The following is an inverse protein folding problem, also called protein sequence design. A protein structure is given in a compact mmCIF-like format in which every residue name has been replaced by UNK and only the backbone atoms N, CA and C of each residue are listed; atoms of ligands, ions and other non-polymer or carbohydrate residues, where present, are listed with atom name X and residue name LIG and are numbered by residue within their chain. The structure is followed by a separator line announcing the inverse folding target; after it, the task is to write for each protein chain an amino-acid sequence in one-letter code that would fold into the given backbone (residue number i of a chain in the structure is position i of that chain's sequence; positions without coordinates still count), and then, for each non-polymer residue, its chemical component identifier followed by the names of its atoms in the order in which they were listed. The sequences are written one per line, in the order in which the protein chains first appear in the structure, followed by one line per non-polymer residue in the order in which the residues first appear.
data_IF_724757122810
#
_entry.id   IF_724757122810
#
_cell.length_a   1.000
_cell.length_b   1.000
_cell.length_c   1.000
_cell.angle_alpha   90.00
_cell.angle_beta   90.00
_cell.angle_gamma   90.00
#
_symmetry.space_group_name_H-M   'P 1'
#
loop_
_entity.id
_entity.type
_entity.pdbx_description
1 polymer ?
#
# COMPACT_ATOMS: atom_id res chain seq x y z
N UNK A 1 -37.52 -29.67 15.94
CA UNK A 1 -36.23 -29.95 15.37
C UNK A 1 -35.67 -28.29 14.27
N UNK A 2 -36.98 -27.67 13.36
CA UNK A 2 -36.97 -26.92 12.67
C UNK A 2 -36.52 -25.20 13.60
N UNK A 3 -36.63 -25.25 14.58
CA UNK A 3 -36.40 -23.97 15.43
C UNK A 3 -34.50 -24.67 16.16
N UNK A 4 -34.26 -25.09 15.89
CA UNK A 4 -32.74 -26.01 16.70
C UNK A 4 -32.19 -25.46 15.35
N UNK A 5 -32.36 -25.76 14.17
CA UNK A 5 -32.29 -25.38 12.65
C UNK A 5 -31.76 -23.78 12.63
N UNK A 6 -32.60 -23.06 12.86
CA UNK A 6 -32.81 -21.83 12.54
C UNK A 6 -31.56 -20.50 13.27
N UNK A 7 -31.42 -21.25 14.72
CA UNK A 7 -30.75 -20.94 15.92
C UNK A 7 -29.06 -21.51 15.33
N UNK A 8 -29.09 -22.58 15.13
CA UNK A 8 -27.85 -22.58 14.51
C UNK A 8 -27.20 -22.20 12.99
N UNK A 9 -28.31 -21.81 12.18
CA UNK A 9 -28.15 -20.87 11.06
C UNK A 9 -27.53 -19.94 11.77
N UNK A 10 -28.43 -19.03 12.29
CA UNK A 10 -27.83 -17.73 13.16
C UNK A 10 -26.43 -17.58 13.52
N UNK A 11 -26.24 -18.09 14.57
CA UNK A 11 -25.00 -18.79 15.04
C UNK A 11 -23.73 -19.06 13.83
N UNK A 12 -24.07 -19.32 12.81
CA UNK A 12 -23.01 -19.26 11.83
C UNK A 12 -22.73 -18.09 10.91
N UNK A 13 -24.01 -17.33 10.80
CA UNK A 13 -24.28 -16.10 10.48
C UNK A 13 -23.15 -14.88 10.97
N UNK A 14 -23.36 -15.31 12.56
CA UNK A 14 -22.45 -14.52 13.12
C UNK A 14 -20.95 -14.96 13.34
N UNK A 15 -20.77 -15.69 12.95
CA UNK A 15 -18.71 -16.49 12.75
C UNK A 15 -18.66 -15.83 11.69
N UNK A 16 -19.07 -15.22 10.45
CA UNK A 16 -18.20 -14.50 9.87
C UNK A 16 -17.37 -13.95 9.60
N UNK A 17 -15.94 -14.60 9.80
CA UNK A 17 -14.69 -13.98 9.57
C UNK A 17 -14.45 -12.34 8.90
N UNK A 18 -14.23 -11.57 9.83
CA UNK A 18 -14.12 -10.10 9.34
C UNK A 18 -12.39 -10.26 9.35
N UNK A 19 -12.71 -9.89 7.70
CA UNK A 19 -11.48 -9.54 6.86
C UNK A 19 -10.79 -8.39 7.17
N UNK A 20 -10.12 -8.19 8.19
CA UNK A 20 -8.91 -7.27 8.78
C UNK A 20 -8.32 -6.97 7.58
N UNK A 21 -8.54 -5.26 7.06
CA UNK A 21 -8.05 -5.25 6.01
C UNK A 21 -6.14 -5.13 6.60
N UNK A 22 -5.41 -5.14 5.86
CA UNK A 22 -4.20 -5.14 5.48
C UNK A 22 -3.96 -3.40 5.56
N UNK A 23 -3.81 -2.76 6.94
CA UNK A 23 -3.03 -1.76 6.93
C UNK A 23 -1.63 -1.60 7.52
N UNK A 24 -0.70 -0.37 6.96
CA UNK A 24 0.47 -0.19 7.01
C UNK A 24 0.40 1.12 7.32
N UNK A 25 1.67 1.45 8.09
CA UNK A 25 2.11 2.51 8.32
C UNK A 25 3.89 2.78 7.95
N UNK A 26 4.01 3.63 7.24
CA UNK A 26 5.48 4.07 6.37
C UNK A 26 5.61 5.05 7.50
N UNK A 27 7.03 5.04 8.34
CA UNK A 27 7.59 5.74 9.08
C UNK A 27 9.00 6.32 8.17
N UNK A 28 9.11 7.00 7.67
CA UNK A 28 10.57 7.33 7.23
C UNK A 28 11.29 8.89 7.83
N UNK A 29 12.64 8.97 7.13
CA UNK A 29 13.39 10.24 7.57
C UNK A 29 12.33 11.83 7.51
N UNK A 30 12.22 11.42 5.92
CA UNK A 30 11.26 12.07 5.47
C UNK A 30 10.96 12.00 3.98
N UNK A 31 9.32 12.90 3.38
CA UNK A 31 8.81 12.23 2.13
C UNK A 31 8.98 13.92 1.56
N UNK A 32 9.42 13.38 0.53
CA UNK A 32 9.05 14.43 -0.81
C UNK A 32 7.71 14.71 -1.37
N UNK A 33 7.38 16.51 -0.94
CA UNK A 33 6.10 16.93 -2.10
C UNK A 33 6.74 16.95 -3.52
N UNK A 34 6.35 16.26 -4.02
CA UNK A 34 6.86 16.50 -5.65
C UNK A 34 6.14 17.61 -6.13
N UNK A 35 5.13 18.70 -5.80
CA UNK A 35 4.40 19.55 -5.95
C UNK A 35 5.42 20.91 -5.98
N UNK A 36 5.82 20.79 -4.44
CA UNK A 36 6.65 21.71 -4.07
C UNK A 36 8.04 21.57 -4.42
N UNK A 37 8.48 20.61 -4.98
CA UNK A 37 10.12 20.32 -4.26
C UNK A 37 10.10 20.28 -2.56
N UNK A 38 9.25 20.47 -1.77
CA UNK A 38 9.47 20.39 -0.13
C UNK A 38 9.95 19.08 0.18
N UNK A 39 11.23 18.75 0.98
CA UNK A 39 11.29 17.81 2.14
C UNK A 39 10.76 18.34 3.40
N UNK A 40 10.02 16.94 3.53
CA UNK A 40 9.18 17.21 5.24
C UNK A 40 8.82 16.13 5.85
N UNK A 41 8.72 15.91 7.42
CA UNK A 41 8.68 15.05 8.02
C UNK A 41 7.06 14.60 8.30
N UNK A 42 6.98 13.61 7.77
CA UNK A 42 5.55 12.60 7.75
C UNK A 42 5.16 11.02 7.84
N UNK A 43 4.28 10.60 8.56
CA UNK A 43 4.51 9.07 8.25
C UNK A 43 3.31 9.14 6.92
N UNK A 44 3.09 8.08 6.06
CA UNK A 44 2.12 7.33 5.31
C UNK A 44 1.08 6.44 6.16
N UNK A 45 0.00 6.31 6.22
CA UNK A 45 -1.22 5.11 6.44
C UNK A 45 -1.43 5.00 4.99
N UNK A 46 -1.29 3.16 5.13
CA UNK A 46 -1.88 2.46 3.74
C UNK A 46 -2.70 1.84 3.98
N UNK A 47 -3.74 1.71 3.60
CA UNK A 47 -4.59 0.77 3.15
C UNK A 47 -5.41 -0.44 2.20
N UNK A 48 -5.20 -1.36 2.43
CA UNK A 48 -5.99 -1.96 0.93
C UNK A 48 -4.87 -1.76 -0.21
N UNK A 49 -3.61 -1.46 0.10
CA UNK A 49 -3.07 -0.69 -0.97
C UNK A 49 -3.19 0.25 -1.79
N UNK A 50 -3.59 1.41 -0.72
CA UNK A 50 -4.18 2.81 -0.95
C UNK A 50 -3.53 3.36 0.18
N UNK A 51 -3.22 4.83 -0.34
CA UNK A 51 -2.31 5.85 0.35
C UNK A 51 -4.26 6.57 1.13
N UNK A 52 -3.90 6.15 2.91
CA UNK A 52 -5.33 6.74 3.38
C UNK A 52 -5.36 8.19 3.82
N UNK A 53 -4.04 8.30 4.56
CA UNK A 53 -3.46 9.46 5.32
C UNK A 53 -2.12 9.68 5.41
N UNK A 54 -1.67 11.00 5.13
CA UNK A 54 -0.04 11.49 5.27
C UNK A 54 0.00 12.64 6.50
N UNK A 55 0.57 11.87 7.15
CA UNK A 55 0.55 13.19 8.71
C UNK A 55 1.66 12.76 9.66
N UNK A 56 1.30 13.58 11.16
CA UNK A 56 2.33 13.07 11.86
C UNK A 56 1.61 11.77 13.10
N UNK A 57 2.44 11.35 13.63
CA UNK A 57 1.84 10.67 14.58
C UNK A 57 0.90 9.69 14.21
N UNK A 58 0.36 9.09 13.30
CA UNK A 58 0.01 8.07 12.78
C UNK A 58 -0.05 6.86 13.51
N UNK A 59 1.32 6.17 14.06
CA UNK A 59 1.60 5.17 14.90
C UNK A 59 0.68 4.97 16.29
N UNK A 60 0.43 6.35 16.33
CA UNK A 60 -0.34 6.43 18.08
C UNK A 60 -2.01 6.32 17.74
N UNK A 61 -2.26 6.64 16.27
CA UNK A 61 -3.74 6.60 16.47
C UNK A 61 -4.31 5.31 15.52
N UNK A 62 -3.70 4.33 14.83
CA UNK A 62 -4.12 2.99 14.60
C UNK A 62 -3.33 1.88 14.85
N UNK A 63 -4.07 1.01 15.86
CA UNK A 63 -3.17 0.14 17.59
C UNK A 63 -3.52 -1.16 16.15
N UNK A 64 -3.77 -1.21 15.48
CA UNK A 64 -3.72 -3.22 14.69
C UNK A 64 -2.74 -2.34 13.31
N UNK A 65 -2.41 -1.68 12.82
CA UNK A 65 -1.48 -1.24 11.80
C UNK A 65 0.36 -1.64 11.51
N UNK A 66 0.49 -2.62 10.92
CA UNK A 66 2.00 -2.67 10.46
C UNK A 66 2.75 -1.88 10.51
N UNK A 67 3.40 -1.52 11.53
CA UNK A 67 4.43 -0.17 11.17
C UNK A 67 5.88 -0.63 10.56
N UNK A 68 6.25 0.05 9.51
CA UNK A 68 7.50 -0.45 8.44
C UNK A 68 8.00 0.60 9.04
N UNK A 69 9.50 0.89 9.86
CA UNK A 69 10.60 1.76 10.17
C UNK A 69 11.61 1.99 8.65
N UNK A 70 11.52 3.30 8.31
CA UNK A 70 12.74 2.98 7.73
C UNK A 70 13.21 4.45 8.19
N UNK A 71 14.07 4.10 8.83
CA UNK A 71 15.20 4.95 9.68
C UNK A 71 15.97 6.03 8.14
N UNK A 72 16.48 7.23 8.60
CA UNK A 72 17.73 8.10 7.77
C UNK A 72 16.75 7.97 5.80
N UNK A 73 16.22 7.48 5.84
CA UNK A 73 15.01 7.22 4.37
C UNK A 73 14.49 8.29 3.65
N UNK A 74 14.71 8.77 3.15
CA UNK A 74 13.58 9.39 2.11
C UNK A 74 12.61 8.76 1.34
N UNK A 75 11.43 8.81 1.69
CA UNK A 75 10.22 8.58 0.73
C UNK A 75 10.02 9.42 -0.17
N UNK A 76 9.57 8.43 -1.75
CA UNK A 76 9.16 9.51 -2.75
C UNK A 76 8.03 8.38 -3.04
N UNK A 77 7.43 9.26 -4.27
CA UNK A 77 6.52 8.64 -5.39
C UNK A 77 7.27 7.42 -6.21
N UNK A 78 6.53 6.28 -6.28
CA UNK A 78 7.03 5.20 -7.27
C UNK A 78 7.15 5.59 -8.65
N UNK A 79 8.56 5.21 -9.35
CA UNK A 79 9.41 6.13 -10.61
C UNK A 79 8.37 5.57 -11.20
N UNK A 80 8.09 6.10 -12.50
CA UNK A 80 7.44 5.52 -13.62
C UNK A 80 8.46 5.65 -14.66
N UNK A 81 8.42 4.74 -15.16
CA UNK A 81 9.36 4.56 -16.83
C UNK A 81 7.82 4.85 -17.80
N UNK A 82 8.63 5.96 -18.63
CA UNK A 82 6.92 6.26 -19.97
C UNK A 82 7.53 5.06 -20.51
N UNK A 83 8.69 4.64 -21.39
CA UNK A 83 9.39 4.23 -22.52
C UNK A 83 10.52 3.09 -22.22
N UNK A 84 9.59 1.78 -21.74
CA UNK A 84 10.52 0.94 -21.93
C UNK A 84 10.51 0.12 -23.01
N UNK A 85 11.74 -0.92 -23.75
CA UNK A 85 11.46 -2.23 -24.43
C UNK A 85 11.93 -3.70 -23.48
N UNK A 86 10.60 -4.13 -23.33
CA UNK A 86 10.73 -5.34 -22.52
C UNK A 86 11.34 -6.51 -22.83
N UNK A 87 11.08 -6.43 -24.40
CA UNK A 87 11.75 -7.30 -25.52
C UNK A 87 12.09 -6.36 -26.69
N UNK A 88 13.63 -7.31 -26.85
CA UNK A 88 13.91 -7.10 -28.33
C UNK A 88 15.11 -6.69 -27.81
N UNK A 89 16.35 -6.89 -29.19
CA UNK A 89 17.80 -6.60 -28.78
C UNK A 89 17.94 -4.89 -28.99
N UNK A 90 18.73 -4.43 -28.50
CA UNK A 90 18.69 -2.83 -28.34
C UNK A 90 20.20 -2.83 -29.18
N UNK A 91 20.68 -3.18 -29.55
CA UNK A 91 21.92 -3.30 -30.68
C UNK A 91 21.17 -3.30 -32.04
N UNK A 92 20.17 -4.18 -32.00
CA UNK A 92 19.28 -3.55 -33.10
C UNK A 92 18.25 -2.39 -33.78
N UNK A 93 18.51 -1.64 -34.66
CA UNK A 93 17.55 -0.81 -34.89
C UNK A 93 15.90 -1.31 -35.90
N UNK A 94 15.44 -0.46 -34.96
CA UNK A 94 13.48 -0.46 -35.68
C UNK A 94 13.27 -1.99 -35.70
N UNK A 95 13.00 -2.24 -37.25
CA UNK A 95 11.87 -3.58 -37.35
C UNK A 95 13.19 -4.82 -37.48
N UNK A 96 14.73 -4.59 -37.45
CA UNK A 96 15.45 -5.58 -37.01
C UNK A 96 15.50 -6.01 -35.61
N UNK A 97 15.24 -5.42 -34.62
CA UNK A 97 15.03 -5.47 -33.48
C UNK A 97 13.94 -6.31 -32.61
N UNK A 98 13.09 -6.30 -33.10
CA UNK A 98 11.31 -7.58 -33.28
C UNK A 98 11.52 -8.57 -33.88
N UNK A 99 11.13 -9.78 -32.98
CA UNK A 99 11.75 -11.09 -33.12
C UNK A 99 11.57 -11.87 -31.82
#
# INVERSE_FOLDING_TARGET
MRKLTLIFGIYCAFLSAQTIAESVILNPYQILNVQSGQLYKAQILVENGKIIQIGSNLTKKTADAKVINLPDLTLIPGLMDAHVHLMGNTELKGYAGIG
#
